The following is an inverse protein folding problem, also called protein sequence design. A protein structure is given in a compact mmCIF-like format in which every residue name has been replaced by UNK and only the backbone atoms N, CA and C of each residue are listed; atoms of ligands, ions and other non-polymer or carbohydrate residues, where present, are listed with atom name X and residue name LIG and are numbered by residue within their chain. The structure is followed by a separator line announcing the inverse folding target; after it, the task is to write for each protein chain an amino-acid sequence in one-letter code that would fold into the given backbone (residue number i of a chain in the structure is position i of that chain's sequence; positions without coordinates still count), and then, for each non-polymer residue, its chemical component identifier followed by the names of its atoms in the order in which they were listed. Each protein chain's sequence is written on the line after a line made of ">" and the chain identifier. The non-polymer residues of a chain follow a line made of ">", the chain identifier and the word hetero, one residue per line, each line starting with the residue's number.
data_IF_824482002871
#
_entry.id   IF_824482002871
#
_cell.length_a   1.000
_cell.length_b   1.000
_cell.length_c   1.000
_cell.angle_alpha   90.00
_cell.angle_beta   90.00
_cell.angle_gamma   90.00
#
_symmetry.space_group_name_H-M   'P 1'
#
loop_
_entity.id
_entity.type
_entity.pdbx_description
1 polymer ?
#
# COMPACT_ATOMS: atom_id res chain seq x y z
N UNK A 1 -0.96 11.25 4.20
CA UNK A 1 -1.84 10.31 4.71
C UNK A 1 -2.81 10.79 6.01
N UNK A 2 -4.33 10.18 5.77
CA UNK A 2 -5.21 11.31 6.40
C UNK A 2 -4.67 12.12 7.68
N UNK A 3 -3.80 11.76 8.77
CA UNK A 3 -3.26 12.38 9.68
C UNK A 3 -2.60 13.67 9.40
N UNK A 4 -2.06 13.75 8.19
CA UNK A 4 -1.34 14.83 7.58
C UNK A 4 -2.35 15.97 7.56
N UNK A 5 -3.38 15.89 7.43
CA UNK A 5 -4.65 16.72 6.68
C UNK A 5 -4.70 18.37 7.35
N UNK A 6 -4.27 18.99 6.28
CA UNK A 6 -4.35 20.35 6.81
C UNK A 6 -2.88 20.99 7.71
N UNK A 7 -1.93 20.23 7.96
CA UNK A 7 -0.59 20.29 8.07
C UNK A 7 0.55 20.47 7.18
N UNK A 8 0.47 19.31 6.33
CA UNK A 8 1.57 19.43 5.08
C UNK A 8 0.98 19.39 4.05
N UNK A 9 1.41 20.35 3.04
CA UNK A 9 1.64 19.90 1.77
C UNK A 9 2.50 19.68 1.19
N UNK A 10 2.60 18.28 0.39
CA UNK A 10 4.15 17.83 -0.62
C UNK A 10 4.15 18.19 -1.54
N UNK A 11 2.96 19.14 -2.37
CA UNK A 11 2.75 19.22 -3.42
C UNK A 11 4.43 20.13 -4.02
N UNK A 12 4.51 20.87 -3.41
CA UNK A 12 6.20 21.22 -4.04
C UNK A 12 7.14 20.77 -3.79
N UNK A 13 7.10 19.33 -3.06
CA UNK A 13 8.02 18.32 -2.83
C UNK A 13 8.52 17.42 -3.93
N UNK A 14 6.85 17.31 -4.53
CA UNK A 14 6.83 15.84 -4.98
C UNK A 14 7.03 16.71 -6.59
N UNK A 15 7.00 18.29 -7.08
CA UNK A 15 7.11 18.56 -8.18
C UNK A 15 8.45 18.73 -8.05
N UNK A 16 9.42 18.58 -7.08
CA UNK A 16 10.80 19.30 -7.55
C UNK A 16 11.58 18.12 -7.87
N UNK A 17 10.82 16.98 -7.05
CA UNK A 17 11.40 15.49 -7.33
C UNK A 17 10.69 14.71 -8.53
N UNK A 18 9.99 14.64 -8.94
CA UNK A 18 9.36 14.53 -10.34
C UNK A 18 10.05 14.98 -11.19
N UNK A 19 10.42 16.38 -11.11
CA UNK A 19 11.74 17.58 -12.15
C UNK A 19 12.81 16.68 -12.08
N UNK A 20 13.39 16.39 -10.50
CA UNK A 20 14.70 15.54 -10.79
C UNK A 20 14.67 14.59 -11.25
N UNK A 21 13.91 13.61 -11.15
CA UNK A 21 13.74 12.19 -11.63
C UNK A 21 13.18 11.88 -13.11
N UNK A 22 12.78 13.05 -13.92
CA UNK A 22 12.04 13.12 -15.10
C UNK A 22 10.73 12.11 -14.93
N UNK A 23 9.81 12.32 -14.12
CA UNK A 23 8.57 11.52 -13.94
C UNK A 23 7.61 12.82 -13.80
N UNK A 24 7.60 14.16 -14.06
CA UNK A 24 6.97 15.00 -14.47
C UNK A 24 5.56 14.44 -15.23
N UNK A 25 4.22 14.96 -14.59
CA UNK A 25 2.63 14.65 -15.51
C UNK A 25 2.80 12.97 -14.89
N UNK A 26 3.46 12.77 -14.55
CA UNK A 26 3.49 10.73 -13.98
C UNK A 26 2.43 10.33 -12.63
N UNK A 27 2.28 12.15 -11.80
CA UNK A 27 2.31 11.81 -10.61
C UNK A 27 0.88 12.47 -10.37
N UNK A 28 -0.07 11.65 -9.77
CA UNK A 28 -1.37 12.39 -9.04
C UNK A 28 -1.04 12.48 -7.90
N UNK A 29 -1.31 13.90 -7.15
CA UNK A 29 -1.33 13.94 -5.77
C UNK A 29 -2.77 14.39 -4.96
N UNK A 30 -2.81 13.81 -4.41
CA UNK A 30 -4.59 13.94 -3.98
C UNK A 30 -4.89 13.64 -2.44
N UNK A 31 -5.94 14.31 -2.18
CA UNK A 31 -6.17 14.28 -0.61
C UNK A 31 -7.81 13.46 -0.48
N UNK A 32 -7.84 13.13 0.67
CA UNK A 32 -9.51 12.55 1.20
C UNK A 32 -10.50 11.77 -0.04
N UNK A 33 -9.34 11.68 -1.13
CA UNK A 33 -10.07 10.27 -1.93
C UNK A 33 -10.28 8.87 -0.97
N UNK A 34 -11.45 7.71 -1.22
CA UNK A 34 -11.89 6.75 -0.42
C UNK A 34 -10.82 5.62 -1.20
N UNK A 35 -9.98 5.48 -0.52
CA UNK A 35 -8.88 4.30 -1.38
C UNK A 35 -9.61 2.97 -1.81
N UNK A 36 -10.96 2.36 -1.41
CA UNK A 36 -11.30 1.14 -2.30
C UNK A 36 -11.96 2.11 -3.36
N UNK A 37 -12.63 3.24 -3.56
CA UNK A 37 -12.79 3.66 -5.06
C UNK A 37 -11.31 3.87 -6.21
N UNK A 38 -10.11 3.69 -5.58
CA UNK A 38 -9.01 4.05 -6.02
C UNK A 38 -8.18 2.82 -6.78
N UNK A 39 -8.72 1.50 -5.78
CA UNK A 39 -8.40 0.10 -6.38
C UNK A 39 -8.85 -0.48 -7.09
N UNK A 40 -9.76 0.03 -7.22
CA UNK A 40 -10.46 -0.46 -8.59
C UNK A 40 -9.98 0.33 -10.14
N UNK A 41 -8.94 1.28 -9.88
CA UNK A 41 -8.35 1.96 -10.77
C UNK A 41 -6.58 1.44 -10.87
N UNK A 42 -6.46 0.71 -10.04
CA UNK A 42 -4.66 0.47 -9.10
C UNK A 42 -4.30 -0.72 -9.74
N UNK A 43 -3.08 -0.68 -10.22
CA UNK A 43 -2.43 -1.58 -10.54
C UNK A 43 -1.43 -3.01 -9.60
N UNK A 44 -1.44 -2.03 -8.75
CA UNK A 44 -0.51 -2.38 -7.72
C UNK A 44 0.18 -1.38 -6.62
N UNK A 45 0.35 -1.94 -5.40
CA UNK A 45 0.82 -0.51 -4.16
C UNK A 45 1.97 -0.77 -4.10
N UNK A 46 2.69 0.70 -3.50
CA UNK A 46 4.19 0.56 -2.77
C UNK A 46 3.82 1.33 -2.03
N UNK A 47 4.23 0.83 -0.81
CA UNK A 47 4.20 1.48 0.49
C UNK A 47 5.29 1.11 1.17
N UNK A 48 5.89 2.02 2.47
CA UNK A 48 7.33 1.98 3.35
C UNK A 48 6.82 0.93 4.59
N UNK A 49 5.48 1.22 4.82
CA UNK A 49 5.09 0.16 6.00
C UNK A 49 3.69 0.91 6.65
N UNK A 50 3.13 1.49 6.09
CA UNK A 50 1.28 1.59 6.08
C UNK A 50 1.19 0.26 5.80
N UNK A 51 -0.30 0.33 6.98
CA UNK A 51 -1.17 -0.66 7.14
C UNK A 51 -2.21 -0.64 5.72
N UNK A 52 -1.58 0.69 4.64
CA UNK A 52 -2.95 0.27 3.73
C UNK A 52 -2.51 -0.83 2.86
N UNK A 53 -1.18 -1.38 3.16
CA UNK A 53 -0.98 -2.47 2.38
C UNK A 53 -1.69 -3.89 2.59
N UNK A 54 -2.07 -3.87 3.79
CA UNK A 54 -3.01 -4.81 3.93
C UNK A 54 -4.33 -4.68 3.40
N UNK A 55 -5.23 -3.27 3.35
CA UNK A 55 -5.99 -3.15 2.21
C UNK A 55 -5.87 -3.42 1.03
N UNK A 56 -4.68 -3.13 0.63
CA UNK A 56 -4.99 -3.36 -0.79
C UNK A 56 -4.74 -4.88 -1.50
N UNK A 57 -3.96 -5.72 -0.44
CA UNK A 57 -4.11 -7.32 -0.06
C UNK A 57 -5.55 -7.39 -0.10
N UNK A 58 -6.42 -7.02 0.76
CA UNK A 58 -7.77 -7.86 0.95
C UNK A 58 -8.32 -7.13 -0.20
N UNK A 59 -8.06 -6.25 -1.00
CA UNK A 59 -8.73 -5.86 -2.33
C UNK A 59 -7.90 -6.37 -3.65
N UNK A 60 -7.06 -7.95 -3.51
CA UNK A 60 -6.65 -8.45 -4.48
C UNK A 60 -5.54 -7.86 -4.90
N UNK A 61 -4.83 -6.74 -4.47
CA UNK A 61 -3.72 -5.86 -5.41
C UNK A 61 -2.16 -6.48 -4.90
N UNK A 62 -1.44 -6.71 -5.91
CA UNK A 62 0.01 -6.75 -5.73
C UNK A 62 0.43 -5.49 -4.40
N UNK A 63 1.34 -5.76 -3.52
CA UNK A 63 1.83 -4.78 -2.90
C UNK A 63 3.13 -5.26 -2.68
N UNK A 64 3.90 -3.98 -3.12
CA UNK A 64 6.00 -4.00 -2.97
C UNK A 64 5.55 -3.15 -1.46
N UNK A 65 6.38 -3.67 -0.26
CA UNK A 65 6.80 -2.95 0.90
C UNK A 65 8.70 -2.86 0.41
N UNK A 66 8.91 -0.98 0.90
CA UNK A 66 10.01 -0.99 0.65
C UNK A 66 10.92 -0.77 2.04
N UNK A 67 9.90 -0.81 3.11
CA UNK A 67 10.93 -0.51 4.53
C UNK A 67 10.27 -2.16 5.40
N UNK A 68 10.35 -2.11 6.46
CA UNK A 68 9.54 -3.01 7.59
C UNK A 68 8.44 -2.83 8.13
N UNK A 69 7.80 -3.82 7.49
CA UNK A 69 6.14 -4.40 8.03
C UNK A 69 6.30 -5.80 8.52
N UNK A 70 5.05 -5.65 9.49
CA UNK A 70 4.88 -7.64 9.93
C UNK A 70 4.38 -8.22 8.48
N UNK A 71 3.85 -7.67 7.69
CA UNK A 71 3.25 -8.31 6.59
C UNK A 71 3.63 -8.52 5.74
N UNK A 72 5.36 -7.90 5.67
CA UNK A 72 5.71 -8.06 4.25
C UNK A 72 6.91 -9.64 5.07
N UNK A 73 6.24 -10.91 3.73
CA UNK A 73 6.05 -11.87 3.85
C UNK A 73 6.21 -12.22 2.44
N UNK A 74 7.20 -13.52 1.92
CA UNK A 74 7.01 -13.89 0.62
C UNK A 74 5.88 -14.73 0.33
N UNK A 75 5.96 -14.12 -1.02
CA UNK A 75 4.49 -14.74 -1.85
C UNK A 75 3.08 -13.76 -1.30
N UNK A 76 3.25 -13.13 0.45
CA UNK A 76 2.19 -12.21 0.09
C UNK A 76 2.26 -10.55 -0.51
N UNK A 77 3.60 -10.36 -0.46
CA UNK A 77 3.52 -8.94 -0.79
C UNK A 77 5.32 -9.45 -1.85
N UNK A 78 5.26 -8.70 -2.76
CA UNK A 78 6.41 -8.95 -3.47
C UNK A 78 7.88 -8.82 -3.19
N UNK A 79 8.71 -9.68 -3.33
CA UNK A 79 9.88 -9.54 -3.30
C UNK A 79 10.94 -9.13 -4.17
N UNK A 80 10.17 -8.81 -5.61
CA UNK A 80 11.27 -8.57 -6.46
C UNK A 80 11.62 -7.20 -6.28
N UNK A 81 12.81 -6.66 -7.26
CA UNK A 81 13.17 -5.66 -6.89
C UNK A 81 12.14 -4.09 -7.61
N UNK A 82 11.91 -3.08 -7.22
CA UNK A 82 11.32 -1.87 -7.30
C UNK A 82 10.71 -1.49 -8.42
N UNK A 83 11.69 -1.81 -9.67
CA UNK A 83 11.70 -1.89 -11.00
C UNK A 83 10.94 -3.23 -11.71
N UNK A 84 11.26 -4.23 -11.36
CA UNK A 84 10.43 -5.18 -11.27
C UNK A 84 9.11 -5.23 -11.35
N UNK A 85 8.71 -4.91 -10.35
CA UNK A 85 7.32 -4.47 -9.54
C UNK A 85 6.26 -3.77 -10.32
N UNK A 86 7.07 -2.63 -11.23
CA UNK A 86 6.80 -1.30 -11.84
C UNK A 86 6.29 -1.96 -13.17
N UNK A 87 6.56 -2.91 -13.67
CA UNK A 87 6.64 -3.48 -14.89
C UNK A 87 5.76 -4.95 -15.09
N UNK A 88 5.53 -5.39 -13.72
CA UNK A 88 5.12 -6.79 -14.48
C UNK A 88 5.03 -7.29 -12.44
N UNK A 89 3.62 -6.97 -11.35
CA UNK A 89 3.70 -6.98 -10.67
C UNK A 89 3.14 -8.29 -10.53
N UNK A 90 3.57 -9.31 -9.74
CA UNK A 90 3.30 -10.58 -9.54
C UNK A 90 1.70 -10.70 -8.81
N UNK A 91 0.32 -11.41 -9.20
CA UNK A 91 -0.65 -11.48 -8.59
C UNK A 91 -1.02 -12.10 -6.82
N UNK A 92 -1.76 -11.70 -6.46
CA UNK A 92 -1.51 -11.94 -5.02
C UNK A 92 -1.57 -13.30 -4.71
N UNK A 93 -1.06 -14.08 -4.16
CA UNK A 93 -1.68 -15.45 -3.16
C UNK A 93 -2.25 -15.24 -2.09
N UNK A 94 -4.11 -15.08 -2.96
CA UNK A 94 -5.17 -14.94 -2.20
C UNK A 94 -5.53 -16.23 -0.77
N UNK A 95 -4.72 -17.03 -0.95
CA UNK A 95 -5.11 -18.24 0.14
C UNK A 95 -4.38 -17.70 1.28
N UNK A 96 -2.57 -17.28 0.88
CA UNK A 96 -1.71 -17.17 2.19
C UNK A 96 -2.43 -15.64 2.60
N UNK A 97 -2.62 -14.64 1.69
CA UNK A 97 -3.39 -13.40 2.58
C UNK A 97 -4.86 -13.76 3.32
N UNK A 98 -5.32 -14.94 2.95
CA UNK A 98 -6.58 -14.97 4.01
C UNK A 98 -6.35 -15.54 5.09
N UNK A 99 -5.56 -16.85 4.99
CA UNK A 99 -4.41 -17.22 6.51
C UNK A 99 -4.45 -16.51 7.73
N UNK A 100 -3.30 -15.32 6.53
CA UNK A 100 -2.59 -14.44 7.48
C UNK A 100 -3.68 -13.64 8.01
N UNK A 101 -5.01 -13.14 7.08
CA UNK A 101 -6.13 -11.98 7.79
C UNK A 101 -6.48 -12.81 8.92
N UNK A 102 -7.02 -14.17 8.78
CA UNK A 102 -7.61 -15.34 9.55
C UNK A 102 -6.60 -15.22 11.24
N UNK A 103 -5.74 -15.21 11.18
CA UNK A 103 -4.72 -15.21 12.25
C UNK A 103 -4.53 -13.74 12.95
N UNK A 104 -4.48 -12.96 12.22
CA UNK A 104 -4.37 -11.35 12.83
C UNK A 104 -5.71 -11.19 13.90
N UNK A 105 -6.95 -11.61 13.16
CA UNK A 105 -8.56 -11.47 13.27
C UNK A 105 -8.11 -12.59 14.68
N UNK A 106 -7.92 -13.42 14.63
CA UNK A 106 -7.71 -14.20 15.90
C UNK A 106 -6.79 -14.20 17.21
N UNK A 107 -5.77 -13.32 16.89
CA UNK A 107 -4.61 -13.22 17.48
C UNK A 107 -4.38 -11.93 18.00
N UNK A 108 -4.92 -11.02 17.09
CA UNK A 108 -4.81 -9.62 17.24
C UNK A 108 -6.24 -9.17 18.30
N UNK A 109 -7.15 -9.16 18.22
CA UNK A 109 -8.14 -9.14 19.05
C UNK A 109 -8.14 -9.51 20.37
N UNK A 110 -7.86 -8.85 21.43
CA UNK A 110 -8.52 -9.04 23.00
C UNK A 110 -9.57 -9.38 22.95
N UNK A 111 -10.59 -10.70 23.30
CA UNK A 111 -11.81 -10.14 23.92
C UNK A 111 -11.89 -9.33 24.61
N UNK A 112 -12.50 -7.90 24.03
CA UNK A 112 -12.79 -6.67 24.33
C UNK A 112 -13.29 -5.83 23.39
N UNK A 113 -14.93 -5.49 23.67
CA UNK A 113 -15.65 -4.35 22.84
C UNK A 113 -15.33 -3.66 23.57
N UNK A 114 -14.55 -1.97 22.64
CA UNK A 114 -14.68 -0.85 22.58
C UNK A 114 -16.08 -0.50 22.14
N UNK A 115 -16.76 0.20 22.61
CA UNK A 115 -17.96 0.42 21.97
C UNK A 115 -17.77 1.74 21.66
#
# INVERSE_FOLDING_TARGET
>A
HPMDRGYTDYQQVIEQLALHYGVVGRIIYCHDIPLPALYHHTRGVVTVNSTVGLSALLHNLPVKVTGRAFYNIRHLTSQCSLDQFWLAPEPVHTELFNRLHSLIFRESQINGSFF
#
